data_IF_720512447627
#
_entry.id   IF_720512447627
#
_cell.length_a   1.000
_cell.length_b   1.000
_cell.length_c   1.000
_cell.angle_alpha   90.00
_cell.angle_beta   90.00
_cell.angle_gamma   90.00
#
_symmetry.space_group_name_H-M   'P 1'
#
loop_
_entity.id
_entity.type
_entity.pdbx_description
1 polymer ?
#
# COMPACT_ATOMS: atom_id res chain seq x y z
N UNK A 1 -16.44 -26.54 -56.25
CA UNK A 1 -15.51 -25.90 -56.18
C UNK A 1 -16.92 -24.65 -56.17
N UNK A 2 -16.46 -23.99 -55.53
CA UNK A 2 -17.16 -22.49 -55.42
C UNK A 2 -16.38 -21.15 -55.49
N UNK A 3 -16.98 -20.70 -56.60
CA UNK A 3 -16.46 -19.41 -56.68
C UNK A 3 -17.41 -18.21 -57.17
N UNK A 4 -17.00 -17.33 -56.13
CA UNK A 4 -18.04 -16.14 -56.13
C UNK A 4 -17.45 -14.54 -56.78
N UNK A 5 -17.96 -13.99 -57.98
CA UNK A 5 -16.88 -12.48 -58.25
C UNK A 5 -18.08 -11.72 -58.19
N UNK A 6 -17.73 -11.14 -56.96
CA UNK A 6 -19.16 -9.61 -57.19
C UNK A 6 -20.49 -9.91 -56.86
N UNK A 7 -20.78 -11.26 -56.09
CA UNK A 7 -21.91 -11.77 -55.88
C UNK A 7 -22.64 -11.18 -54.35
N UNK A 8 -23.85 -10.44 -54.77
CA UNK A 8 -24.53 -9.78 -53.61
C UNK A 8 -24.88 -10.96 -52.54
N UNK A 9 -24.37 -10.23 -51.28
CA UNK A 9 -24.58 -11.13 -49.67
C UNK A 9 -25.82 -12.10 -50.08
N UNK A 10 -26.93 -11.57 -50.42
CA UNK A 10 -28.77 -11.95 -49.82
C UNK A 10 -28.38 -13.20 -51.09
N UNK A 11 -28.01 -12.86 -52.68
CA UNK A 11 -27.71 -14.16 -53.31
C UNK A 11 -27.30 -15.47 -52.49
N UNK A 12 -25.74 -15.21 -52.11
CA UNK A 12 -25.24 -16.04 -51.13
C UNK A 12 -25.77 -16.50 -50.14
N UNK A 13 -26.05 -16.02 -49.61
CA UNK A 13 -27.33 -16.53 -48.31
C UNK A 13 -28.27 -17.68 -48.50
N UNK A 14 -28.95 -16.94 -49.62
CA UNK A 14 -30.30 -18.42 -50.12
C UNK A 14 -29.43 -19.40 -50.97
N UNK A 15 -28.00 -19.04 -51.66
CA UNK A 15 -27.50 -20.56 -51.71
C UNK A 15 -27.07 -21.18 -50.69
N UNK A 16 -26.49 -20.41 -49.35
CA UNK A 16 -25.94 -21.47 -48.25
C UNK A 16 -27.19 -22.21 -47.71
N UNK A 17 -28.44 -20.90 -47.54
CA UNK A 17 -29.48 -21.81 -46.94
C UNK A 17 -30.19 -23.30 -47.88
N UNK A 18 -30.09 -23.40 -49.33
CA UNK A 18 -30.10 -24.85 -50.21
C UNK A 18 -28.99 -25.39 -49.47
N UNK A 19 -27.51 -25.47 -49.51
CA UNK A 19 -27.15 -26.28 -49.15
C UNK A 19 -26.81 -27.06 -47.84
N UNK A 20 -26.91 -25.68 -46.74
CA UNK A 20 -27.10 -26.17 -45.66
C UNK A 20 -28.25 -26.67 -44.77
N UNK A 21 -29.39 -26.32 -45.66
CA UNK A 21 -30.28 -26.89 -44.88
C UNK A 21 -31.29 -25.76 -43.97
N UNK A 22 -30.40 -24.93 -43.68
CA UNK A 22 -30.60 -23.88 -42.77
C UNK A 22 -31.55 -22.87 -42.92
N UNK A 23 -32.86 -22.43 -42.37
CA UNK A 23 -33.19 -21.47 -42.44
C UNK A 23 -32.42 -19.63 -41.93
N UNK A 24 -32.41 -19.05 -42.82
CA UNK A 24 -32.16 -17.76 -42.94
C UNK A 24 -32.75 -16.35 -42.30
N UNK A 25 -32.85 -15.81 -41.25
CA UNK A 25 -33.54 -14.44 -41.59
C UNK A 25 -32.58 -13.32 -41.41
N UNK A 26 -32.84 -12.77 -42.53
CA UNK A 26 -31.77 -11.16 -42.54
C UNK A 26 -32.08 -10.03 -42.61
N UNK A 27 -31.67 -9.26 -41.74
CA UNK A 27 -32.07 -7.86 -41.55
C UNK A 27 -31.78 -6.91 -42.85
N UNK A 28 -32.93 -5.78 -43.40
CA UNK A 28 -32.80 -5.00 -44.48
C UNK A 28 -31.58 -4.47 -44.47
N UNK A 29 -30.96 -3.99 -43.49
CA UNK A 29 -29.66 -3.57 -43.26
C UNK A 29 -28.11 -4.49 -43.91
N UNK A 30 -28.21 -5.76 -43.94
CA UNK A 30 -28.09 -6.70 -44.37
C UNK A 30 -27.31 -6.55 -45.93
N UNK A 31 -26.20 -5.49 -46.64
CA UNK A 31 -26.35 -5.23 -48.03
C UNK A 31 -24.32 -5.27 -48.43
N UNK A 32 -24.29 -5.61 -49.26
CA UNK A 32 -22.42 -5.73 -49.68
C UNK A 32 -22.23 -6.74 -51.38
N UNK A 33 -21.03 -6.70 -51.15
CA UNK A 33 -20.55 -7.58 -52.22
C UNK A 33 -19.29 -8.36 -51.65
N UNK A 34 -19.51 -9.36 -52.05
CA UNK A 34 -18.04 -10.49 -51.66
C UNK A 34 -17.85 -10.89 -52.69
N UNK A 35 -16.63 -11.02 -52.96
CA UNK A 35 -15.79 -12.08 -53.21
C UNK A 35 -15.02 -13.35 -53.07
N UNK A 36 -14.94 -14.82 -53.46
CA UNK A 36 -14.59 -15.65 -52.98
C UNK A 36 -13.62 -16.55 -54.12
N UNK A 37 -12.24 -16.09 -53.98
CA UNK A 37 -11.62 -17.14 -54.86
C UNK A 37 -11.14 -18.35 -53.88
N UNK A 38 -12.12 -19.70 -53.84
CA UNK A 38 -11.79 -20.79 -53.58
C UNK A 38 -11.11 -21.86 -54.56
N UNK A 39 -10.14 -22.84 -54.46
CA UNK A 39 -9.47 -23.58 -55.21
C UNK A 39 -9.19 -24.78 -54.93
N UNK A 40 -9.61 -25.15 -53.58
CA UNK A 40 -9.83 -26.76 -53.33
C UNK A 40 -11.67 -26.74 -53.13
N UNK A 41 -12.00 -28.47 -53.30
CA UNK A 41 -13.52 -28.42 -52.60
C UNK A 41 -13.51 -28.81 -51.15
N UNK A 42 -14.58 -27.75 -51.08
CA UNK A 42 -15.15 -27.81 -49.30
C UNK A 42 -15.95 -28.62 -49.20
N UNK A 43 -16.24 -29.27 -47.79
CA UNK A 43 -17.45 -29.77 -47.32
C UNK A 43 -18.49 -28.27 -46.71
N UNK A 44 -19.90 -28.80 -46.82
CA UNK A 44 -20.74 -28.27 -46.24
C UNK A 44 -20.43 -27.42 -44.51
N UNK A 45 -19.69 -27.70 -44.20
CA UNK A 45 -19.73 -27.36 -42.73
C UNK A 45 -18.33 -26.44 -43.00
N UNK A 46 -17.00 -26.40 -43.50
CA UNK A 46 -16.25 -25.31 -44.16
C UNK A 46 -16.58 -24.41 -44.78
N UNK A 47 -17.56 -24.77 -46.24
CA UNK A 47 -18.31 -23.61 -46.68
C UNK A 47 -19.22 -22.40 -45.82
N UNK A 48 -20.03 -23.22 -44.63
CA UNK A 48 -20.28 -22.27 -43.55
C UNK A 48 -19.56 -21.65 -42.53
N UNK A 49 -18.46 -22.18 -42.68
CA UNK A 49 -17.65 -21.02 -42.09
C UNK A 49 -16.56 -19.97 -42.52
N UNK A 50 -16.51 -20.55 -43.62
CA UNK A 50 -16.28 -19.39 -44.63
C UNK A 50 -16.86 -18.51 -44.99
N UNK A 51 -18.43 -18.39 -45.39
CA UNK A 51 -19.25 -17.78 -45.20
C UNK A 51 -19.67 -17.11 -44.10
N UNK A 52 -19.19 -17.59 -42.59
CA UNK A 52 -19.01 -17.21 -41.34
C UNK A 52 -18.04 -15.64 -41.27
N UNK A 53 -16.98 -16.18 -42.10
CA UNK A 53 -15.55 -15.13 -41.98
C UNK A 53 -16.05 -14.09 -43.21
N UNK A 54 -16.57 -14.37 -44.35
CA UNK A 54 -17.47 -13.13 -45.21
C UNK A 54 -18.40 -12.02 -44.37
N UNK A 55 -18.81 -12.98 -43.76
CA UNK A 55 -20.08 -11.76 -43.13
C UNK A 55 -19.08 -10.83 -41.92
N UNK A 56 -17.90 -11.60 -41.51
CA UNK A 56 -17.67 -10.82 -40.41
C UNK A 56 -16.52 -9.52 -41.08
N UNK A 57 -16.29 -9.78 -42.36
CA UNK A 57 -15.14 -9.08 -42.62
C UNK A 57 -16.00 -7.18 -43.55
N UNK A 58 -17.50 -7.86 -43.90
CA UNK A 58 -19.16 -6.67 -43.91
C UNK A 58 -19.46 -6.48 -42.77
N UNK A 59 -18.71 -6.81 -41.63
CA UNK A 59 -19.16 -6.14 -40.15
C UNK A 59 -20.64 -6.64 -39.94
N UNK A 60 -21.29 -8.01 -40.71
CA UNK A 60 -22.24 -8.92 -40.33
C UNK A 60 -21.78 -10.01 -38.86
N UNK A 61 -22.77 -10.41 -38.55
CA UNK A 61 -22.60 -11.46 -38.33
C UNK A 61 -23.99 -12.68 -37.92
N UNK A 62 -24.06 -13.88 -37.89
CA UNK A 62 -24.73 -14.75 -38.31
C UNK A 62 -25.18 -15.21 -36.32
N UNK A 63 -26.32 -15.16 -36.07
CA UNK A 63 -26.59 -15.36 -34.09
C UNK A 63 -27.82 -16.38 -34.50
N UNK A 64 -27.43 -18.18 -34.18
CA UNK A 64 -28.14 -19.03 -34.19
C UNK A 64 -29.46 -18.31 -33.29
N UNK A 65 -30.53 -18.99 -33.96
CA UNK A 65 -31.84 -18.65 -32.78
C UNK A 65 -32.98 -19.63 -32.70
N UNK A 66 -32.94 -20.81 -31.90
CA UNK A 66 -33.37 -22.02 -32.45
C UNK A 66 -33.41 -22.07 -33.33
N UNK A 67 -34.16 -22.48 -34.25
CA UNK A 67 -34.24 -23.12 -35.53
C UNK A 67 -33.74 -22.43 -37.02
N UNK A 68 -33.58 -21.23 -36.81
CA UNK A 68 -32.97 -20.10 -37.45
C UNK A 68 -32.22 -19.10 -37.15
N UNK A 69 -31.32 -18.71 -38.40
CA UNK A 69 -30.21 -18.27 -37.97
C UNK A 69 -30.18 -16.81 -38.50
N UNK A 70 -29.87 -15.89 -37.97
CA UNK A 70 -30.63 -14.11 -37.88
C UNK A 70 -28.97 -14.05 -38.35
N UNK A 71 -28.96 -12.95 -39.48
CA UNK A 71 -28.21 -12.35 -39.52
C UNK A 71 -28.13 -11.05 -39.49
N UNK A 72 -27.28 -10.40 -38.94
CA UNK A 72 -27.53 -8.73 -38.01
C UNK A 72 -25.86 -8.05 -38.10
N UNK A 73 -26.17 -6.81 -38.39
CA UNK A 73 -25.27 -5.71 -38.10
C UNK A 73 -24.07 -6.75 -36.74
N UNK A 74 -23.17 -6.49 -36.62
CA UNK A 74 -22.19 -7.45 -35.91
C UNK A 74 -22.07 -6.54 -34.62
N UNK A 75 -22.35 -5.41 -34.63
CA UNK A 75 -22.65 -4.35 -33.38
C UNK A 75 -23.77 -5.14 -32.52
N UNK A 76 -24.75 -5.31 -33.21
CA UNK A 76 -25.67 -5.99 -32.31
C UNK A 76 -25.57 -7.74 -31.92
N UNK A 77 -25.14 -8.45 -32.79
CA UNK A 77 -24.98 -9.77 -32.36
C UNK A 77 -24.34 -9.89 -30.77
N UNK A 78 -23.26 -9.23 -30.33
CA UNK A 78 -23.44 -9.31 -29.03
C UNK A 78 -24.42 -9.79 -27.40
N UNK A 79 -25.14 -8.39 -28.52
CA UNK A 79 -26.53 -8.78 -27.44
C UNK A 79 -27.68 -9.57 -27.92
N UNK A 80 -28.02 -10.03 -28.87
CA UNK A 80 -28.66 -10.93 -29.36
C UNK A 80 -28.75 -12.55 -29.03
N UNK A 81 -26.77 -12.67 -28.78
CA UNK A 81 -26.43 -14.04 -28.79
C UNK A 81 -26.93 -14.47 -27.36
N UNK A 82 -27.63 -15.84 -27.17
CA UNK A 82 -28.25 -16.26 -26.27
C UNK A 82 -27.02 -17.62 -25.87
N UNK A 83 -26.23 -17.73 -26.75
CA UNK A 83 -25.19 -19.48 -26.71
C UNK A 83 -24.07 -18.56 -25.60
N UNK A 84 -24.28 -19.01 -24.55
CA UNK A 84 -23.01 -19.49 -23.31
C UNK A 84 -21.87 -20.21 -24.42
N UNK A 85 -21.30 -19.54 -24.69
CA UNK A 85 -19.97 -20.70 -25.15
C UNK A 85 -19.18 -21.17 -23.22
N UNK A 86 -19.24 -22.79 -22.76
CA UNK A 86 -18.87 -23.12 -22.19
C UNK A 86 -17.26 -24.01 -22.50
N UNK A 87 -16.39 -24.59 -21.48
CA UNK A 87 -15.11 -24.62 -21.77
C UNK A 87 -15.72 -26.13 -22.73
N UNK A 88 -16.62 -27.07 -22.26
CA UNK A 88 -17.05 -28.33 -23.24
C UNK A 88 -17.57 -27.83 -24.59
N UNK A 89 -17.84 -26.73 -24.99
CA UNK A 89 -18.28 -26.10 -26.18
C UNK A 89 -18.13 -24.64 -26.48
N UNK A 90 -16.31 -24.54 -26.65
CA UNK A 90 -16.00 -22.90 -26.91
C UNK A 90 -16.92 -22.22 -27.98
N UNK A 91 -17.22 -23.02 -29.01
CA UNK A 91 -18.29 -22.19 -30.55
C UNK A 91 -17.08 -22.83 -31.11
N UNK A 92 -17.79 -22.84 -32.75
CA UNK A 92 -16.02 -22.60 -33.53
C UNK A 92 -16.24 -21.69 -34.49
N UNK A 93 -15.10 -21.06 -34.55
CA UNK A 93 -14.42 -20.32 -35.50
C UNK A 93 -15.22 -18.70 -35.27
N UNK A 94 -15.98 -17.76 -36.36
CA UNK A 94 -16.31 -16.54 -36.32
C UNK A 94 -18.13 -16.69 -35.85
N UNK A 95 -18.73 -17.80 -35.23
CA UNK A 95 -19.69 -17.86 -34.19
C UNK A 95 -19.49 -16.67 -33.16
N UNK A 96 -20.59 -15.79 -32.92
CA UNK A 96 -20.73 -14.95 -31.95
C UNK A 96 -21.63 -15.66 -30.53
N UNK A 97 -20.11 -16.06 -29.76
CA UNK A 97 -20.76 -16.38 -28.36
C UNK A 97 -20.41 -15.91 -27.12
N UNK A 98 -20.96 -15.70 -25.36
CA UNK A 98 -20.79 -14.90 -24.70
C UNK A 98 -20.23 -16.12 -23.69
N UNK A 99 -18.91 -15.83 -23.16
CA UNK A 99 -17.99 -16.46 -22.32
C UNK A 99 -18.18 -16.04 -20.68
N UNK A 100 -18.03 -16.44 -20.11
CA UNK A 100 -18.24 -16.08 -18.56
C UNK A 100 -16.61 -16.89 -18.12
N UNK A 101 -15.35 -16.14 -17.81
CA UNK A 101 -13.84 -16.28 -17.64
C UNK A 101 -13.85 -16.25 -15.98
N UNK A 102 -13.98 -16.52 -14.86
CA UNK A 102 -13.36 -16.48 -13.46
C UNK A 102 -11.66 -15.90 -13.42
N UNK A 103 -11.34 -14.73 -12.77
CA UNK A 103 -10.08 -14.93 -12.87
C UNK A 103 -10.04 -15.19 -11.17
N UNK A 104 -8.75 -15.43 -10.83
CA UNK A 104 -8.50 -16.01 -9.45
C UNK A 104 -7.41 -14.81 -9.26
N UNK A 105 -6.45 -14.42 -9.39
CA UNK A 105 -5.30 -14.10 -8.71
C UNK A 105 -5.44 -12.37 -9.27
N UNK A 106 -5.63 -11.96 -10.33
CA UNK A 106 -6.06 -10.56 -10.55
C UNK A 106 -7.18 -9.89 -11.08
N UNK A 107 -7.55 -8.66 -10.30
CA UNK A 107 -8.99 -8.32 -10.67
C UNK A 107 -9.58 -7.98 -11.99
N UNK A 108 -10.49 -8.30 -12.15
CA UNK A 108 -11.22 -8.35 -13.32
C UNK A 108 -11.18 -7.00 -13.83
N UNK A 109 -11.48 -6.05 -12.82
CA UNK A 109 -11.39 -4.56 -13.34
C UNK A 109 -10.08 -3.67 -14.41
N UNK A 110 -9.01 -4.76 -13.80
CA UNK A 110 -7.51 -4.31 -14.23
C UNK A 110 -7.40 -4.67 -15.37
N UNK A 111 -7.65 -6.04 -15.71
CA UNK A 111 -7.95 -6.66 -17.03
C UNK A 111 -8.49 -5.98 -18.46
N UNK A 112 -9.96 -5.49 -17.81
CA UNK A 112 -10.40 -4.77 -18.74
C UNK A 112 -9.45 -3.77 -20.29
N UNK A 113 -8.74 -2.91 -19.13
CA UNK A 113 -8.27 -1.68 -20.36
C UNK A 113 -7.00 -2.37 -21.15
N UNK A 114 -6.47 -3.55 -20.41
CA UNK A 114 -5.71 -4.28 -21.14
C UNK A 114 -6.20 -5.08 -22.64
N UNK A 115 -7.30 -5.56 -21.87
CA UNK A 115 -8.20 -6.59 -23.06
C UNK A 115 -8.83 -6.24 -23.93
N UNK A 116 -9.08 -4.51 -23.79
CA UNK A 116 -9.93 -3.83 -24.78
C UNK A 116 -9.30 -3.94 -25.89
N UNK A 117 -7.84 -3.20 -26.35
CA UNK A 117 -7.15 -3.42 -27.59
C UNK A 117 -6.98 -4.90 -28.09
N UNK A 118 -6.92 -5.80 -27.65
CA UNK A 118 -7.36 -7.05 -28.27
C UNK A 118 -8.31 -7.21 -28.79
N UNK A 119 -9.82 -6.47 -28.50
CA UNK A 119 -11.34 -7.15 -28.89
C UNK A 119 -11.10 -6.73 -30.21
N UNK A 120 -12.19 -8.04 -31.26
CA UNK A 120 -12.64 -7.18 -32.63
C UNK A 120 -13.72 -5.91 -32.36
N UNK A 121 -13.80 -5.03 -33.64
CA UNK A 121 -14.75 -3.60 -32.83
C UNK A 121 -16.27 -4.65 -32.60
N UNK A 122 -16.82 -5.82 -32.85
CA UNK A 122 -17.63 -6.35 -32.72
C UNK A 122 -17.71 -7.03 -31.19
N UNK A 123 -16.65 -7.21 -30.55
CA UNK A 123 -16.83 -7.52 -29.27
C UNK A 123 -17.03 -6.58 -28.25
N UNK A 124 -17.32 -7.60 -27.05
CA UNK A 124 -17.50 -6.64 -25.68
C UNK A 124 -16.68 -7.40 -24.80
N UNK A 125 -15.93 -6.58 -23.48
CA UNK A 125 -15.42 -7.40 -22.35
C UNK A 125 -16.51 -6.07 -21.16
N UNK A 126 -16.34 -6.80 -20.42
CA UNK A 126 -17.42 -6.35 -19.06
C UNK A 126 -16.59 -6.96 -17.81
N UNK A 127 -16.17 -6.71 -16.98
CA UNK A 127 -15.71 -7.16 -15.64
C UNK A 127 -17.51 -7.27 -14.55
N UNK A 128 -17.43 -8.54 -14.04
CA UNK A 128 -18.58 -8.50 -13.30
C UNK A 128 -17.80 -8.63 -11.68
N UNK A 129 -17.80 -7.63 -11.10
CA UNK A 129 -16.80 -6.85 -9.60
C UNK A 129 -17.83 -8.50 -8.32
N UNK A 130 -18.66 -8.77 -7.99
CA UNK A 130 -18.79 -9.68 -7.21
C UNK A 130 -18.24 -11.38 -7.05
N UNK A 131 -18.51 -11.91 -8.55
CA UNK A 131 -17.68 -12.81 -8.47
C UNK A 131 -16.37 -12.71 -9.07
N UNK A 132 -15.57 -11.30 -9.55
CA UNK A 132 -14.55 -11.42 -9.71
C UNK A 132 -14.54 -12.01 -11.61
N UNK A 133 -15.20 -12.11 -11.81
CA UNK A 133 -15.43 -12.74 -13.44
C UNK A 133 -15.64 -11.84 -14.48
N UNK A 134 -15.02 -11.87 -15.82
CA UNK A 134 -14.61 -11.36 -17.02
C UNK A 134 -16.03 -11.75 -17.81
N UNK A 135 -16.78 -11.34 -18.07
CA UNK A 135 -17.49 -11.40 -19.30
C UNK A 135 -17.50 -10.95 -20.85
N UNK A 136 -16.95 -11.99 -21.55
CA UNK A 136 -16.59 -11.94 -23.05
C UNK A 136 -17.40 -11.96 -24.13
N UNK A 137 -17.70 -11.44 -24.79
CA UNK A 137 -18.59 -11.38 -25.75
C UNK A 137 -18.16 -10.87 -27.03
N UNK A 138 -18.00 -12.00 -28.11
CA UNK A 138 -17.16 -11.92 -29.78
C UNK A 138 -16.64 -13.14 -30.40
N UNK A 139 -16.32 -13.29 -31.69
CA UNK A 139 -16.05 -14.31 -31.85
C UNK A 139 -15.46 -15.31 -31.29
N UNK A 140 -15.76 -16.52 -31.50
CA UNK A 140 -15.21 -17.66 -30.38
C UNK A 140 -13.33 -18.01 -30.41
N UNK A 141 -13.05 -18.00 -32.08
CA UNK A 141 -11.91 -17.85 -32.35
C UNK A 141 -11.02 -16.89 -31.72
N UNK A 142 -11.53 -15.55 -31.44
CA UNK A 142 -10.58 -14.55 -30.73
C UNK A 142 -11.04 -14.66 -28.85
N UNK A 143 -12.19 -15.21 -28.59
CA UNK A 143 -12.27 -15.34 -27.36
C UNK A 143 -11.43 -16.61 -26.91
N UNK A 144 -10.98 -17.79 -27.70
CA UNK A 144 -10.64 -18.27 -27.46
C UNK A 144 -8.52 -17.90 -27.00
N UNK A 145 -8.20 -17.17 -28.11
CA UNK A 145 -7.09 -16.15 -28.20
C UNK A 145 -7.17 -15.55 -26.41
N UNK A 146 -8.29 -15.00 -26.52
CA UNK A 146 -8.35 -13.88 -25.44
C UNK A 146 -8.45 -15.13 -23.75
N UNK A 147 -8.55 -16.33 -24.03
CA UNK A 147 -8.58 -17.23 -22.65
C UNK A 147 -6.57 -17.15 -22.64
N UNK A 148 -6.11 -17.48 -23.52
CA UNK A 148 -4.85 -18.05 -23.63
C UNK A 148 -4.13 -16.79 -22.67
N UNK A 149 -4.48 -15.99 -22.98
CA UNK A 149 -3.61 -14.27 -22.75
C UNK A 149 -4.21 -14.05 -21.32
N UNK A 150 -5.22 -13.94 -20.76
CA UNK A 150 -5.91 -14.20 -19.22
C UNK A 150 -4.72 -15.30 -18.37
N UNK A 151 -5.24 -16.51 -18.77
CA UNK A 151 -3.91 -17.70 -18.37
C UNK A 151 -2.86 -16.94 -18.13
N UNK A 152 -2.72 -16.83 -18.97
CA UNK A 152 -0.75 -16.16 -18.77
C UNK A 152 -0.58 -15.23 -18.25
N UNK A 153 -2.00 -13.97 -17.79
CA UNK A 153 -1.33 -12.90 -17.30
C UNK A 153 -1.93 -13.22 -15.86
N UNK A 154 -2.78 -14.51 -15.46
CA UNK A 154 -3.42 -14.66 -13.99
C UNK A 154 -2.84 -15.70 -13.54
N UNK A 155 -1.57 -15.25 -13.24
CA UNK A 155 -0.25 -15.97 -12.67
C UNK A 155 -0.58 -16.25 -11.70
N UNK A 156 -0.02 -16.99 -10.76
CA UNK A 156 0.10 -16.71 -9.40
C UNK A 156 0.80 -15.75 -8.91
N UNK A 157 0.39 -14.61 -8.65
CA UNK A 157 1.11 -13.42 -7.64
C UNK A 157 0.28 -13.84 -6.47
N UNK A 158 1.12 -14.90 -5.78
CA UNK A 158 0.66 -15.29 -4.08
C UNK A 158 1.10 -13.82 -3.19
N UNK A 159 0.14 -13.33 -3.00
CA UNK A 159 0.38 -12.62 -1.95
C UNK A 159 0.37 -13.52 -0.61
N UNK A 160 1.50 -13.84 -0.43
CA UNK A 160 1.94 -15.44 0.83
C UNK A 160 1.84 -14.14 2.21
N UNK A 161 1.21 -15.05 2.96
CA UNK A 161 1.19 -13.81 4.67
C UNK A 161 2.30 -14.59 5.03
N UNK A 162 3.49 -13.86 5.68
CA UNK A 162 4.93 -14.46 6.18
C UNK A 162 4.51 -13.64 7.95
N UNK A 163 4.70 -14.64 8.68
CA UNK A 163 5.08 -13.85 9.80
C UNK A 163 6.74 -13.98 9.83
N UNK A 164 7.52 -12.11 10.28
CA UNK A 164 8.49 -12.35 10.89
C UNK A 164 8.41 -12.05 11.87
N UNK A 165 9.60 -12.05 12.89
CA UNK A 165 9.56 -12.16 14.53
C UNK A 165 10.92 -11.73 14.69
N UNK A 166 11.00 -10.18 15.26
CA UNK A 166 11.86 -9.05 15.93
C UNK A 166 12.62 -9.46 17.54
N UNK A 167 13.52 -9.62 17.49
CA UNK A 167 14.27 -9.74 18.47
C UNK A 167 14.75 -8.42 19.24
N UNK A 168 15.07 -7.49 18.23
CA UNK A 168 15.66 -6.18 18.97
C UNK A 168 14.53 -5.12 18.93
N UNK A 169 13.95 -4.89 17.39
CA UNK A 169 13.28 -3.95 17.12
C UNK A 169 11.94 -4.11 17.10
N UNK A 170 11.36 -2.80 17.81
CA UNK A 170 9.77 -2.71 17.62
C UNK A 170 8.99 -3.17 16.75
N UNK A 171 8.08 -3.60 16.43
CA UNK A 171 7.04 -3.96 15.30
C UNK A 171 6.24 -2.80 14.79
N UNK A 172 6.25 -2.03 15.56
CA UNK A 172 5.13 -0.87 15.05
C UNK A 172 6.03 0.53 14.21
N UNK A 173 7.14 0.50 15.28
CA UNK A 173 8.13 1.35 14.33
C UNK A 173 8.84 0.98 13.14
N UNK A 174 9.24 -0.57 13.11
CA UNK A 174 9.68 -0.95 11.56
C UNK A 174 8.42 -0.64 10.89
N UNK A 175 7.63 -0.95 11.19
CA UNK A 175 6.40 -1.42 9.91
C UNK A 175 5.70 0.47 9.48
N UNK A 176 5.84 1.29 10.64
CA UNK A 176 5.63 2.69 10.25
C UNK A 176 6.84 3.32 9.27
N UNK A 177 7.98 2.79 9.36
CA UNK A 177 9.15 2.88 8.48
C UNK A 177 9.31 2.41 7.15
N UNK A 178 9.05 1.26 7.27
CA UNK A 178 8.57 0.58 6.11
C UNK A 178 7.57 1.24 4.70
N UNK A 179 6.41 1.53 5.81
CA UNK A 179 5.31 2.10 5.29
C UNK A 179 5.46 3.29 4.76
N UNK A 180 6.31 3.99 5.24
CA UNK A 180 7.22 5.44 4.90
C UNK A 180 7.64 5.18 3.39
N UNK A 181 8.76 4.26 3.73
CA UNK A 181 9.22 4.27 2.15
C UNK A 181 8.55 3.47 1.26
N UNK A 182 7.24 2.66 1.44
CA UNK A 182 6.40 2.09 0.41
C UNK A 182 5.58 3.40 0.25
N UNK A 183 4.90 4.15 0.69
CA UNK A 183 3.98 5.63 0.06
C UNK A 183 5.05 6.30 -0.70
N UNK A 184 6.49 6.40 -0.65
CA UNK A 184 7.49 7.22 -1.44
C UNK A 184 7.34 6.42 -3.02
N UNK A 185 7.70 5.07 -2.41
CA UNK A 185 7.67 4.36 -4.15
C UNK A 185 6.39 4.20 -4.40
N UNK A 186 5.46 4.34 -4.06
CA UNK A 186 3.79 4.41 -4.88
C UNK A 186 3.61 5.99 -5.81
N UNK A 187 4.33 7.24 -4.95
CA UNK A 187 4.40 7.71 -5.28
C UNK A 187 5.48 8.10 -6.83
N UNK A 188 6.25 7.67 -6.95
CA UNK A 188 7.02 7.11 -8.33
C UNK A 188 6.34 6.47 -8.93
N UNK A 189 5.41 5.98 -9.26
CA UNK A 189 4.59 5.17 -10.06
C UNK A 189 5.08 3.48 -9.97
N UNK A 190 5.02 3.36 -8.81
CA UNK A 190 5.44 1.60 -8.35
C UNK A 190 4.19 1.05 -7.51
N UNK A 191 3.47 0.02 -8.31
CA UNK A 191 2.85 -1.15 -7.81
C UNK A 191 3.25 -1.14 -6.90
N UNK A 192 2.96 -1.36 -5.52
CA UNK A 192 3.73 -1.91 -4.67
C UNK A 192 2.27 -2.71 -3.62
N UNK A 193 2.27 -3.87 -4.29
CA UNK A 193 1.40 -5.22 -3.44
C UNK A 193 1.74 -5.63 -2.60
N UNK A 194 1.98 -5.25 -1.30
CA UNK A 194 2.48 -5.00 -0.32
C UNK A 194 1.95 -4.77 1.00
N UNK A 195 0.96 -5.47 1.78
CA UNK A 195 0.12 -5.15 3.41
C UNK A 195 1.14 -5.84 3.98
N UNK A 196 1.66 -4.78 4.77
CA UNK A 196 2.30 -4.80 6.39
C UNK A 196 1.46 -4.77 7.56
N UNK A 197 1.41 -5.87 8.84
CA UNK A 197 0.41 -5.27 9.68
C UNK A 197 1.99 -5.34 10.30
N UNK A 198 2.01 -4.58 11.84
CA UNK A 198 2.51 -5.31 12.98
C UNK A 198 1.55 -5.63 14.17
N UNK A 199 1.72 -6.47 14.69
CA UNK A 199 1.92 -7.03 15.93
C UNK A 199 2.63 -7.13 16.87
N UNK A 200 2.01 -6.10 18.13
CA UNK A 200 2.86 -5.45 19.15
C UNK A 200 3.01 -6.14 20.64
N UNK A 201 2.02 -7.40 20.48
CA UNK A 201 2.05 -8.59 21.72
C UNK A 201 3.07 -9.37 21.25
N UNK A 202 2.92 -10.04 19.93
CA UNK A 202 4.34 -11.05 19.77
C UNK A 202 5.30 -10.35 19.30
N UNK A 203 5.65 -8.92 19.26
CA UNK A 203 6.73 -8.42 18.39
C UNK A 203 7.04 -8.90 17.17
N UNK A 204 6.02 -9.49 16.35
CA UNK A 204 5.66 -9.62 15.15
C UNK A 204 5.54 -8.97 13.84
N UNK A 205 6.07 -9.12 12.33
CA UNK A 205 5.36 -8.34 11.30
C UNK A 205 4.83 -9.31 11.03
N UNK A 206 3.44 -9.02 9.79
CA UNK A 206 3.05 -9.91 9.48
C UNK A 206 3.27 -9.02 7.33
N UNK A 207 3.65 -10.18 6.83
CA UNK A 207 3.71 -9.25 5.63
C UNK A 207 2.76 -9.97 4.31
N UNK A 208 2.44 -9.63 3.98
CA UNK A 208 1.38 -10.29 2.73
C UNK A 208 2.11 -9.37 1.47
N UNK A 209 3.02 -10.24 0.69
CA UNK A 209 4.07 -9.91 -0.49
C UNK A 209 3.97 -11.06 -1.32
N UNK A 210 4.61 -10.95 -2.61
CA UNK A 210 5.01 -11.43 -3.59
C UNK A 210 6.53 -12.19 -3.19
N UNK A 211 6.65 -13.42 -3.27
CA UNK A 211 7.99 -13.92 -2.87
C UNK A 211 9.41 -12.58 -2.79
N UNK A 212 9.40 -12.41 -4.41
CA UNK A 212 10.09 -11.45 -4.41
C UNK A 212 10.84 -10.07 -3.15
N UNK A 213 9.12 -9.60 -3.12
CA UNK A 213 8.71 -8.10 -2.56
C UNK A 213 9.06 -9.10 -0.73
N UNK A 214 8.66 -10.44 -0.32
CA UNK A 214 8.66 -10.86 0.85
C UNK A 214 10.44 -10.84 1.11
N UNK A 215 11.10 -11.64 0.19
CA UNK A 215 12.97 -11.26 0.35
C UNK A 215 13.19 -9.77 0.62
N UNK A 216 13.14 -8.62 -0.15
CA UNK A 216 13.17 -7.40 -0.35
C UNK A 216 12.76 -7.01 1.45
N UNK A 217 11.58 -7.61 1.52
CA UNK A 217 11.25 -6.85 3.08
C UNK A 217 12.03 -7.35 4.02
N UNK A 218 12.20 -8.84 4.45
CA UNK A 218 13.14 -9.59 5.02
C UNK A 218 14.12 -9.40 5.55
N UNK A 219 15.22 -8.79 4.09
CA UNK A 219 16.60 -8.12 4.43
C UNK A 219 16.09 -6.85 4.62
N UNK A 220 15.12 -5.98 4.91
CA UNK A 220 15.16 -5.00 5.12
C UNK A 220 14.97 -4.85 6.57
N UNK A 221 13.93 -6.18 6.69
CA UNK A 221 13.97 -6.19 8.91
C UNK A 221 15.22 -6.50 9.66
N UNK A 222 15.72 -7.93 8.48
CA UNK A 222 17.06 -8.03 9.42
C UNK A 222 17.91 -6.33 9.24
N UNK A 223 18.25 -5.72 8.40
CA UNK A 223 19.35 -4.80 8.80
C UNK A 223 18.60 -3.47 9.71
N UNK A 224 17.03 -3.38 10.29
CA UNK A 224 16.50 -2.58 11.04
C UNK A 224 16.85 -3.37 12.29
N UNK A 225 16.71 -4.54 12.33
CA UNK A 225 16.79 -5.65 13.74
C UNK A 225 18.36 -5.88 14.32
N UNK A 226 18.56 -4.76 14.49
CA UNK A 226 20.28 -4.61 15.12
C UNK A 226 20.16 -4.46 16.87
N UNK A 227 21.06 -5.10 17.47
CA UNK A 227 21.18 -4.88 18.65
C UNK A 227 21.38 -3.11 19.03
N UNK A 228 20.14 -2.43 19.67
CA UNK A 228 20.51 -1.13 19.94
C UNK A 228 19.50 -0.07 19.07
N UNK A 229 18.88 -0.69 17.60
CA UNK A 229 17.47 -0.51 16.95
C UNK A 229 16.07 0.16 17.53
N UNK A 230 15.73 -0.46 19.04
CA UNK A 230 15.07 0.02 19.87
C UNK A 230 15.15 1.64 20.14
N UNK A 231 14.39 2.20 19.51
CA UNK A 231 14.60 3.61 19.77
C UNK A 231 15.02 4.64 21.49
N UNK A 232 14.36 3.77 22.23
CA UNK A 232 14.74 4.41 24.04
C UNK A 232 15.81 3.06 24.51
N UNK A 233 16.86 4.16 25.35
CA UNK A 233 17.58 2.97 25.91
C UNK A 233 17.23 3.78 27.79
N UNK A 234 17.82 2.67 28.49
CA UNK A 234 17.64 3.11 29.76
C UNK A 234 18.93 2.83 30.45
N UNK A 235 19.65 4.21 31.07
CA UNK A 235 20.48 4.82 31.46
C UNK A 235 20.59 4.83 32.65
N UNK A 236 21.19 4.34 33.68
CA UNK A 236 21.87 4.67 35.10
C UNK A 236 22.83 5.67 35.04
N UNK A 237 22.82 6.86 35.53
CA UNK A 237 24.51 7.46 36.38
C UNK A 237 24.05 7.59 37.68
N UNK A 238 25.24 7.74 38.10
CA UNK A 238 25.14 7.89 39.47
C UNK A 238 25.73 9.47 39.99
N UNK A 239 25.09 10.23 40.58
CA UNK A 239 26.07 11.58 41.08
C UNK A 239 26.91 11.12 42.14
N UNK A 240 28.02 12.34 42.28
CA UNK A 240 28.56 12.27 43.24
C UNK A 240 28.58 13.57 44.10
N UNK A 241 28.19 14.84 43.67
CA UNK A 241 28.55 16.00 44.49
C UNK A 241 27.04 16.69 44.22
N UNK A 242 25.95 16.49 43.55
CA UNK A 242 24.48 17.06 43.35
C UNK A 242 23.30 15.82 44.03
N UNK A 243 22.75 16.34 44.68
CA UNK A 243 21.43 15.53 45.02
C UNK A 243 20.43 14.93 43.59
N UNK A 244 20.25 13.63 43.26
CA UNK A 244 19.40 13.24 42.29
C UNK A 244 17.75 14.30 42.51
N UNK A 245 17.31 14.10 43.57
CA UNK A 245 15.88 14.34 43.83
C UNK A 245 16.06 15.99 43.50
N UNK A 246 17.07 16.92 43.66
CA UNK A 246 16.88 18.27 42.98
C UNK A 246 17.24 18.43 41.52
N UNK A 247 18.15 17.31 41.19
CA UNK A 247 18.17 17.38 39.52
C UNK A 247 17.48 17.10 38.61
N UNK A 248 16.25 15.69 38.72
CA UNK A 248 15.06 15.20 37.99
C UNK A 248 14.35 15.66 37.58
N UNK A 249 13.49 17.06 38.65
CA UNK A 249 12.77 17.87 37.68
C UNK A 249 13.45 19.01 36.65
N UNK A 250 14.53 19.03 36.83
CA UNK A 250 15.07 20.40 36.28
C UNK A 250 16.06 19.83 34.71
N UNK A 251 16.29 18.06 34.72
CA UNK A 251 16.83 17.74 33.49
C UNK A 251 15.15 16.79 32.97
N UNK A 252 14.31 17.04 33.68
CA UNK A 252 12.90 16.76 32.97
C UNK A 252 12.33 17.72 31.80
N UNK A 253 12.54 18.94 32.42
CA UNK A 253 12.02 20.37 31.99
C UNK A 253 13.07 20.31 30.58
N UNK A 254 14.34 20.18 30.93
CA UNK A 254 15.34 20.27 29.97
C UNK A 254 15.36 18.84 29.14
N UNK A 255 14.72 18.00 29.40
CA UNK A 255 14.80 16.99 28.14
C UNK A 255 12.99 17.16 27.49
N UNK A 256 12.45 17.51 27.95
CA UNK A 256 11.03 17.93 27.47
C UNK A 256 11.31 19.17 26.47
N UNK A 257 12.39 20.00 26.75
CA UNK A 257 12.59 21.44 26.00
C UNK A 257 13.15 20.76 24.69
N UNK A 258 14.34 19.89 24.92
CA UNK A 258 15.32 19.35 23.74
C UNK A 258 14.46 18.36 22.95
N UNK A 259 13.40 18.12 23.25
CA UNK A 259 11.78 17.21 22.42
C UNK A 259 11.36 18.34 21.33
N UNK A 260 10.88 19.43 22.04
CA UNK A 260 10.07 20.47 21.42
C UNK A 260 11.09 20.95 20.38
N UNK A 261 12.55 21.14 20.75
CA UNK A 261 13.53 21.59 19.55
C UNK A 261 13.21 20.15 18.33
N UNK A 262 13.47 19.70 18.08
CA UNK A 262 13.18 18.18 17.57
C UNK A 262 12.12 17.81 16.69
N UNK A 263 11.08 18.68 16.86
CA UNK A 263 9.58 18.58 16.60
C UNK A 263 10.12 19.68 15.37
N UNK A 264 10.85 20.69 15.86
CA UNK A 264 10.44 22.33 14.39
C UNK A 264 11.40 21.73 14.01
N UNK A 265 12.53 20.83 13.72
CA UNK A 265 13.37 20.38 12.80
C UNK A 265 12.84 19.43 11.22
N UNK A 266 11.97 18.86 11.72
CA UNK A 266 10.82 18.30 10.71
C UNK A 266 9.86 19.49 10.26
N UNK A 267 9.61 19.37 8.99
CA UNK A 267 8.64 20.63 9.18
C UNK A 267 7.75 20.34 8.69
N UNK A 268 6.75 21.62 8.69
CA UNK A 268 5.41 21.52 9.01
C UNK A 268 4.24 20.69 8.37
N UNK A 269 4.43 19.21 8.56
CA UNK A 269 2.92 18.79 8.32
C UNK A 269 1.44 18.24 9.35
N UNK A 270 0.78 18.97 9.22
CA UNK A 270 0.10 19.21 10.11
C UNK A 270 -0.87 17.92 10.82
N UNK A 271 -1.72 17.80 11.83
CA UNK A 271 -2.52 17.06 12.86
C UNK A 271 -2.24 15.16 12.13
N UNK A 272 -1.71 14.89 13.30
CA UNK A 272 -2.88 13.68 13.86
C UNK A 272 -2.13 13.59 15.60
N UNK A 273 -3.01 13.33 16.15
CA UNK A 273 -3.26 13.01 17.69
C UNK A 273 -2.38 11.43 17.82
N UNK A 274 -1.73 11.70 17.42
CA UNK A 274 -0.61 10.04 18.00
C UNK A 274 0.31 10.47 18.54
N UNK A 275 0.12 10.65 20.55
CA UNK A 275 1.11 10.38 21.20
C UNK A 275 2.20 9.02 21.05
N UNK A 276 2.67 9.36 20.31
CA UNK A 276 4.31 9.07 20.58
C UNK A 276 4.71 9.82 21.66
N UNK A 277 4.29 9.65 23.27
CA UNK A 277 5.32 9.43 23.80
C UNK A 277 6.41 9.16 23.84
N UNK A 278 7.52 9.52 22.60
CA UNK A 278 8.78 9.29 23.53
C UNK A 278 8.91 9.24 25.08
N UNK A 279 8.53 8.20 25.31
CA UNK A 279 8.24 8.12 26.99
C UNK A 279 9.61 8.68 27.69
N UNK A 280 10.04 9.68 27.93
CA UNK A 280 11.33 10.64 28.37
C UNK A 280 10.42 10.61 29.58
N UNK A 281 10.82 9.48 30.26
CA UNK A 281 10.98 9.53 32.01
C UNK A 281 12.07 9.82 32.32
N UNK A 282 12.32 10.50 33.45
CA UNK A 282 13.76 11.23 34.33
C UNK A 282 13.22 10.85 35.58
N UNK A 283 13.89 9.82 36.46
CA UNK A 283 13.24 9.46 37.61
C UNK A 283 14.48 9.65 38.67
N UNK A 284 14.34 9.80 40.01
CA UNK A 284 15.56 10.15 40.76
C UNK A 284 15.83 9.08 42.07
N UNK A 285 16.19 8.12 41.95
CA UNK A 285 16.81 6.84 42.72
C UNK A 285 17.37 7.90 43.84
N UNK A 286 16.86 7.99 45.04
CA UNK A 286 17.03 8.75 45.98
C UNK A 286 17.93 8.21 47.31
N UNK A 287 17.77 6.64 47.39
CA UNK A 287 18.67 5.89 47.48
C UNK A 287 19.82 5.75 47.26
N UNK A 288 20.21 5.27 46.17
CA UNK A 288 22.08 5.58 45.82
C UNK A 288 22.11 6.98 45.05
N UNK A 289 21.23 7.74 45.45
CA UNK A 289 21.91 8.54 44.45
C UNK A 289 22.16 8.61 43.11
N UNK A 290 20.77 8.40 42.51
CA UNK A 290 21.08 7.82 41.04
C UNK A 290 20.08 8.78 40.34
N UNK A 291 20.42 8.99 38.58
CA UNK A 291 19.36 9.45 37.89
C UNK A 291 19.01 8.00 36.94
N UNK A 292 18.03 7.67 37.07
CA UNK A 292 17.26 6.91 35.56
C UNK A 292 16.71 7.19 34.41
N UNK A 293 17.24 7.08 33.72
CA UNK A 293 16.61 7.97 32.07
C UNK A 293 16.39 7.47 31.18
N UNK A 294 15.53 7.31 31.04
CA UNK A 294 14.59 6.26 29.65
C UNK A 294 14.34 7.61 28.72
N UNK A 295 15.43 7.32 27.51
CA UNK A 295 15.05 8.36 26.33
C UNK A 295 15.42 7.69 25.38
N UNK A 296 15.71 8.72 23.92
CA UNK A 296 16.29 7.99 22.93
C UNK A 296 18.04 8.47 22.83
N UNK A 297 18.85 7.58 22.34
CA UNK A 297 20.42 7.63 22.36
C UNK A 297 20.53 9.23 22.41
N UNK A 298 20.17 10.01 21.31
CA UNK A 298 20.56 11.03 21.17
C UNK A 298 20.36 12.12 22.33
N UNK A 299 19.12 11.84 22.96
CA UNK A 299 18.53 12.76 24.38
C UNK A 299 19.94 12.26 25.80
N UNK A 300 20.11 11.18 25.78
CA UNK A 300 20.65 10.33 26.93
C UNK A 300 22.19 10.83 26.60
N UNK A 301 23.06 10.98 25.39
CA UNK A 301 23.97 11.50 25.04
C UNK A 301 24.69 13.08 25.80
N UNK A 302 22.89 13.65 25.45
CA UNK A 302 22.59 14.98 25.63
C UNK A 302 22.31 15.20 27.11
N UNK A 303 21.69 14.58 27.82
CA UNK A 303 21.58 14.56 29.15
C UNK A 303 23.08 14.13 30.01
N UNK A 304 23.35 13.10 29.49
CA UNK A 304 25.05 12.81 30.57
C UNK A 304 25.81 13.56 30.30
N UNK A 305 26.11 14.50 28.94
CA UNK A 305 26.74 15.97 29.04
C UNK A 305 26.48 16.87 30.00
N UNK A 306 25.07 17.36 30.12
CA UNK A 306 24.69 17.98 31.33
C UNK A 306 25.32 17.69 32.50
N UNK A 307 24.91 16.34 32.96
CA UNK A 307 25.08 15.86 33.93
C UNK A 307 26.33 16.13 34.50
N UNK A 308 27.35 15.80 33.36
CA UNK A 308 29.04 15.67 33.91
C UNK A 308 29.84 16.95 34.07
N UNK A 309 28.78 18.34 33.63
CA UNK A 309 28.58 19.68 33.82
C UNK A 309 28.67 20.67 35.15
N UNK A 310 27.25 19.53 35.30
CA UNK A 310 26.67 20.22 36.67
C UNK A 310 27.22 19.91 38.11
N UNK A 311 27.78 17.73 37.76
CA UNK A 311 28.29 17.19 39.15
C UNK A 311 29.69 17.58 39.42
N UNK A 312 30.20 18.95 39.54
CA UNK A 312 31.14 19.75 39.91
C UNK A 312 31.46 19.49 41.46
N UNK A 313 32.57 19.56 41.77
CA UNK A 313 32.69 20.07 43.43
C UNK A 313 32.61 21.16 43.49
N UNK A 314 31.92 21.35 44.62
CA UNK A 314 31.31 23.12 44.83
C UNK A 314 32.76 23.94 45.60
N UNK A 315 32.52 24.95 44.86
CA UNK A 315 33.81 25.61 46.03
C UNK A 315 33.50 26.40 47.43
N UNK A 316 34.41 26.29 48.53
CA UNK A 316 33.81 26.42 49.64
C UNK A 316 34.17 27.84 49.43
N UNK A 317 33.50 28.87 50.66
CA UNK A 317 33.91 30.25 50.39
C UNK A 317 33.59 30.88 51.96
N UNK A 318 34.97 31.49 52.39
CA UNK A 318 35.05 31.65 53.98
C UNK A 318 34.36 32.49 54.09
N UNK A 319 33.57 33.04 54.99
CA UNK A 319 33.02 34.46 55.28
C UNK A 319 33.46 34.90 56.56
N UNK A 320 33.84 35.66 56.83
CA UNK A 320 34.45 36.58 57.92
C UNK A 320 33.91 37.57 58.46
N UNK A 321 33.04 38.03 59.14
CA UNK A 321 31.84 38.57 60.29
C UNK A 321 32.55 39.15 61.23
N UNK A 322 33.20 40.46 61.09
CA UNK A 322 33.28 41.34 62.41
C UNK A 322 32.29 41.63 62.70
N UNK A 323 32.14 41.74 64.25
CA UNK A 323 30.67 42.29 65.05
C UNK A 323 31.79 43.54 66.23
N UNK A 324 31.17 44.57 65.67
CA UNK A 324 31.04 45.90 66.57
C UNK A 324 30.61 46.16 67.21
N UNK A 325 30.44 46.12 68.63
CA UNK A 325 28.99 46.97 69.59
C UNK A 325 29.46 47.77 70.42
N UNK A 326 29.06 49.29 70.37
CA UNK A 326 29.61 50.25 70.66
C UNK A 326 28.16 50.83 71.85
N UNK A 327 28.75 50.19 73.29
CA UNK A 327 27.80 50.58 74.14
C UNK A 327 28.15 52.27 74.50
N UNK A 328 27.12 53.14 74.36
CA UNK A 328 27.03 54.71 75.02
C UNK A 328 26.96 54.85 76.53
N UNK A 329 26.57 54.10 77.27
CA UNK A 329 26.12 53.91 78.98
C UNK A 329 26.94 54.74 79.66
N UNK A 330 28.18 54.99 79.37
CA UNK A 330 29.49 55.27 80.19
C UNK A 330 29.73 56.90 80.45
N UNK A 331 28.90 57.84 79.94
CA UNK A 331 29.02 59.05 79.74
C UNK A 331 27.98 59.87 80.63
N UNK A 332 27.02 59.41 81.42
CA UNK A 332 26.34 60.02 82.63
C UNK A 332 26.69 59.75 83.80
N UNK A 333 27.40 59.39 83.90
CA UNK A 333 28.11 58.91 85.64
C UNK A 333 28.93 59.84 86.29
N UNK A 334 29.80 60.99 85.82
CA UNK A 334 30.54 61.86 85.96
C UNK A 334 30.00 63.23 86.25
N UNK A 335 29.56 63.03 87.80
CA UNK A 335 28.95 64.38 88.74
C UNK A 335 30.43 64.43 89.32
N UNK A 336 30.11 65.92 90.02
CA UNK A 336 31.61 66.31 90.79
C UNK A 336 30.62 66.41 92.53
N UNK A 337 30.84 65.79 93.43
CA UNK A 337 30.34 65.88 94.73
C UNK A 337 31.27 66.57 95.74
N UNK A 338 31.10 67.73 95.92
CA UNK A 338 31.17 69.04 96.68
C UNK A 338 30.79 68.76 98.27
N UNK A 339 31.80 68.27 99.33
CA UNK A 339 31.72 67.67 100.66
C UNK A 339 32.69 69.05 101.06
N UNK A 340 31.94 69.99 102.08
CA UNK A 340 32.49 70.91 102.98
C UNK A 340 32.42 69.55 104.64
N UNK A 341 33.79 68.74 105.07
CA UNK A 341 34.02 68.57 106.53
C UNK A 341 34.06 69.77 107.71
N UNK A 342 33.01 69.54 108.61
CA UNK A 342 32.73 70.28 109.70
C UNK A 342 33.09 69.30 110.69
N UNK A 343 33.90 68.74 111.49
CA UNK A 343 34.16 68.90 112.55
C UNK A 343 35.52 68.65 113.38
#
# INVERSE_FOLDING_TARGET
MWNLKNADIRAVIQTIAVLTGKSFIVDPRVQGNVTLISQKPMTPDELYQVFLSMLQILQFAAVPSGNVIKVVPAMNAAALSRQIATNANPGSGDEIVVRVVPVNHVSATELVPVLRPLMSQSGSVTAYMPSNALILAGSASNITRLIKVIRSMDMVNSNQVTVVHLNYANAKNVVSVIQSLQSARRASGGTSNTALAADSDENSILVSANTTNTLIIENLIRQLDRKGSGADDTRVVSLNYLSAKKLAPILAKIAEGINASAKTAKGNAASDDSQTNDNISVQAESNTNAIIMHASIGVLNGLTSVIRRLDRRPQEVLVEAIIVKVDENLLNKLGIVWGTANN
#
